data_IF_233822722238
#
_entry.id   IF_233822722238
#
_cell.length_a   1.000
_cell.length_b   1.000
_cell.length_c   1.000
_cell.angle_alpha   90.00
_cell.angle_beta   90.00
_cell.angle_gamma   90.00
#
_symmetry.space_group_name_H-M   'P 1'
#
loop_
_entity.id
_entity.type
_entity.pdbx_description
1 polymer ?
#
# COMPACT_ATOMS: atom_id res chain seq x y z
N UNK A 1 6.87 -24.60 -29.68
CA UNK A 1 5.22 -24.30 -28.36
C UNK A 1 5.56 -23.32 -27.73
N UNK A 2 5.59 -22.43 -27.46
CA UNK A 2 5.46 -21.53 -26.58
C UNK A 2 4.62 -21.94 -25.13
N UNK A 3 5.20 -21.84 -24.10
CA UNK A 3 5.01 -22.58 -22.86
C UNK A 3 3.51 -22.11 -22.28
N UNK A 4 3.17 -20.99 -22.87
CA UNK A 4 2.15 -19.89 -22.61
C UNK A 4 0.56 -20.17 -23.40
N UNK A 5 -0.23 -20.71 -22.74
CA UNK A 5 -1.48 -20.92 -22.96
C UNK A 5 -2.54 -19.99 -22.03
N UNK A 6 -2.68 -18.47 -22.74
CA UNK A 6 -3.12 -17.68 -21.79
C UNK A 6 -4.94 -17.80 -22.53
N UNK A 7 -5.16 -17.35 -21.66
CA UNK A 7 -7.07 -17.14 -21.59
C UNK A 7 -7.38 -15.75 -21.25
N UNK A 8 -7.30 -14.78 -22.72
CA UNK A 8 -7.16 -13.45 -22.53
C UNK A 8 -8.59 -12.54 -21.63
N UNK A 9 -10.03 -13.85 -21.84
CA UNK A 9 -11.03 -12.80 -21.22
C UNK A 9 -10.88 -13.32 -19.69
N UNK A 10 -10.47 -14.36 -19.35
CA UNK A 10 -10.44 -15.16 -18.01
C UNK A 10 -9.12 -13.94 -17.11
N UNK A 11 -8.38 -13.54 -17.55
CA UNK A 11 -7.51 -12.66 -17.53
C UNK A 11 -8.70 -11.42 -17.05
N UNK A 12 -9.02 -11.04 -17.98
CA UNK A 12 -9.79 -9.61 -17.90
C UNK A 12 -10.41 -9.73 -16.58
N UNK A 13 -11.21 -10.82 -16.42
CA UNK A 13 -12.22 -10.78 -15.06
C UNK A 13 -11.27 -11.33 -14.12
N UNK A 14 -10.56 -11.81 -13.77
CA UNK A 14 -9.11 -11.51 -12.83
C UNK A 14 -8.73 -9.91 -12.62
N UNK A 15 -8.37 -9.40 -13.52
CA UNK A 15 -8.06 -8.08 -13.67
C UNK A 15 -8.62 -6.95 -13.02
N UNK A 16 -9.93 -7.47 -13.52
CA UNK A 16 -11.39 -6.19 -13.29
C UNK A 16 -11.48 -6.78 -11.65
N UNK A 17 -11.65 -7.86 -11.39
CA UNK A 17 -11.96 -8.29 -9.52
C UNK A 17 -10.96 -7.69 -8.87
N UNK A 18 -9.70 -7.87 -9.03
CA UNK A 18 -8.46 -7.82 -8.40
C UNK A 18 -8.44 -6.01 -8.11
N UNK A 19 -8.31 -5.20 -9.47
CA UNK A 19 -8.61 -4.22 -9.64
C UNK A 19 -9.36 -3.26 -9.14
N UNK A 20 -10.78 -3.76 -9.15
CA UNK A 20 -11.83 -3.27 -7.85
C UNK A 20 -11.45 -3.77 -6.13
N UNK A 21 -10.90 -4.98 -5.70
CA UNK A 21 -10.21 -4.51 -4.61
C UNK A 21 -9.41 -4.36 -3.90
N UNK A 22 -8.45 -3.63 -5.20
CA UNK A 22 -7.10 -2.92 -5.24
C UNK A 22 -7.73 -1.55 -5.10
N UNK A 23 -8.63 -1.10 -5.47
CA UNK A 23 -9.16 0.36 -5.46
C UNK A 23 -9.49 0.89 -4.17
N UNK A 24 -10.10 -0.05 -2.97
CA UNK A 24 -10.33 -0.20 -1.61
C UNK A 24 -9.07 -0.01 -0.62
N UNK A 25 -8.06 -0.77 -1.03
CA UNK A 25 -7.12 0.05 -0.23
C UNK A 25 -6.41 1.88 0.24
N UNK A 26 -6.49 2.37 -0.47
CA UNK A 26 -6.51 4.03 -0.23
C UNK A 26 -7.74 4.12 0.66
N UNK A 27 -9.08 3.58 0.56
CA UNK A 27 -10.01 3.94 1.52
C UNK A 27 -9.59 3.37 3.19
N UNK A 28 -9.24 1.91 3.13
CA UNK A 28 -8.94 1.19 3.89
C UNK A 28 -7.54 2.09 4.57
N UNK A 29 -6.87 2.56 3.94
CA UNK A 29 -5.83 2.99 4.39
C UNK A 29 -5.46 4.80 5.14
N UNK A 30 -6.43 5.63 4.87
CA UNK A 30 -7.19 6.76 4.99
C UNK A 30 -8.14 6.36 6.85
N UNK A 31 -8.91 5.31 6.44
CA UNK A 31 -9.62 4.99 7.54
C UNK A 31 -8.44 4.42 8.73
N UNK A 32 -7.84 3.49 8.67
CA UNK A 32 -6.64 3.48 9.53
C UNK A 32 -5.98 4.68 10.19
N UNK A 33 -5.57 5.46 9.44
CA UNK A 33 -4.46 6.69 10.04
C UNK A 33 -5.74 7.73 10.52
N UNK A 34 -7.29 7.91 10.37
CA UNK A 34 -7.98 8.50 11.33
C UNK A 34 -8.39 8.00 12.21
N UNK A 35 -8.40 6.57 12.31
CA UNK A 35 -8.67 6.01 13.76
C UNK A 35 -7.22 5.71 14.56
N UNK A 36 -5.96 5.70 14.19
CA UNK A 36 -5.04 5.48 14.94
C UNK A 36 -4.97 6.94 15.63
N UNK A 37 -4.64 8.35 14.26
CA UNK A 37 -4.73 9.75 14.96
C UNK A 37 -6.31 9.95 16.15
N UNK A 38 -7.16 9.33 15.83
CA UNK A 38 -8.57 9.60 16.88
C UNK A 38 -7.97 8.58 18.29
N UNK A 39 -7.04 7.19 18.39
CA UNK A 39 -6.77 6.46 19.38
C UNK A 39 -5.64 7.69 20.41
N UNK A 40 -4.69 7.86 19.05
CA UNK A 40 -3.43 8.74 19.92
C UNK A 40 -4.22 10.02 20.69
N UNK A 41 -5.14 10.63 20.13
CA UNK A 41 -5.70 11.81 20.51
C UNK A 41 -6.16 11.42 22.04
N UNK A 42 -7.60 10.28 21.92
CA UNK A 42 -7.90 9.60 23.27
C UNK A 42 -6.80 9.15 24.14
N UNK A 43 -6.00 8.97 23.87
CA UNK A 43 -4.40 8.25 24.92
C UNK A 43 -3.86 9.38 25.48
N UNK A 44 -3.87 10.35 24.67
CA UNK A 44 -2.75 11.95 24.84
C UNK A 44 -3.96 12.44 26.29
N UNK A 45 -5.28 12.39 25.87
CA UNK A 45 -6.26 13.06 27.36
C UNK A 45 -6.12 12.35 28.51
N UNK A 46 -5.33 12.21 28.84
CA UNK A 46 -4.98 11.73 30.32
C UNK A 46 -3.62 12.07 30.61
N UNK A 47 -3.49 13.63 31.07
CA UNK A 47 -4.50 14.24 31.80
C UNK A 47 -3.48 15.45 32.04
N UNK A 48 -4.40 16.85 32.35
CA UNK A 48 -3.83 17.86 32.94
C UNK A 48 -4.84 18.39 33.69
N UNK A 49 -5.68 18.22 34.06
CA UNK A 49 -6.58 18.66 35.25
C UNK A 49 -6.79 17.79 36.44
N UNK A 50 -5.91 16.74 36.84
CA UNK A 50 -6.13 15.94 37.98
C UNK A 50 -4.49 16.73 38.72
N UNK A 51 -4.22 17.69 38.99
CA UNK A 51 -3.20 18.31 39.63
C UNK A 51 -3.57 16.90 40.90
N UNK A 52 -2.45 15.89 41.43
CA UNK A 52 -2.07 15.40 42.49
C UNK A 52 -0.81 15.14 42.76
N UNK A 53 -0.13 16.18 43.36
CA UNK A 53 1.20 15.84 44.03
C UNK A 53 1.81 14.33 44.37
N UNK A 54 2.73 13.49 43.65
CA UNK A 54 3.49 12.58 43.78
C UNK A 54 2.57 11.13 42.77
N UNK A 55 4.03 11.11 41.78
CA UNK A 55 4.08 9.25 41.25
C UNK A 55 3.14 9.10 39.76
N UNK A 56 3.21 9.53 39.23
CA UNK A 56 3.38 8.91 37.76
C UNK A 56 3.29 9.56 36.37
N UNK A 57 4.23 9.72 35.87
CA UNK A 57 4.50 10.48 34.76
C UNK A 57 3.76 10.25 33.40
N UNK A 58 2.73 10.81 33.27
CA UNK A 58 1.95 11.13 31.87
C UNK A 58 1.93 10.21 31.08
N UNK A 59 1.46 8.72 31.28
CA UNK A 59 1.46 7.69 30.68
C UNK A 59 0.44 8.17 29.53
N UNK A 60 -0.71 8.65 29.49
CA UNK A 60 -1.18 8.91 28.24
C UNK A 60 -0.39 9.64 27.17
N UNK A 61 0.53 11.21 27.60
CA UNK A 61 1.55 11.53 26.53
C UNK A 61 2.65 10.47 25.43
N UNK A 62 3.08 9.35 26.65
CA UNK A 62 3.92 8.18 25.76
C UNK A 62 3.35 7.51 24.98
N UNK A 63 1.80 6.88 25.23
CA UNK A 63 1.47 6.03 24.25
C UNK A 63 0.71 6.92 23.37
N UNK A 64 -0.20 7.94 23.23
CA UNK A 64 0.30 9.10 21.78
C UNK A 64 1.52 9.15 20.99
N UNK A 65 2.48 9.51 21.81
CA UNK A 65 3.44 9.16 20.89
C UNK A 65 3.90 7.78 20.38
N UNK A 66 3.99 7.18 21.07
CA UNK A 66 3.79 5.66 20.57
C UNK A 66 3.00 5.15 18.90
N UNK A 67 1.84 5.43 19.52
CA UNK A 67 0.56 5.29 18.46
C UNK A 67 0.87 6.27 16.87
N UNK A 68 1.64 7.61 17.35
CA UNK A 68 2.06 8.63 15.92
C UNK A 68 3.34 7.75 15.22
N UNK A 69 3.42 7.13 16.13
CA UNK A 69 5.42 6.77 14.89
C UNK A 69 4.57 5.25 14.56
N UNK A 70 3.85 4.43 15.25
CA UNK A 70 3.43 3.54 14.71
C UNK A 70 2.26 3.44 13.43
N UNK A 71 2.12 4.18 13.18
CA UNK A 71 0.86 5.00 12.65
C UNK A 71 1.65 5.41 11.02
N UNK A 72 2.65 6.16 11.57
CA UNK A 72 3.66 6.87 10.22
C UNK A 72 4.59 5.38 9.54
N UNK A 73 4.58 4.56 10.53
CA UNK A 73 5.32 3.66 9.91
C UNK A 73 4.42 2.49 8.81
N UNK A 74 3.16 1.96 9.56
CA UNK A 74 2.01 1.16 8.92
C UNK A 74 1.60 2.37 7.36
N UNK A 75 1.31 3.08 7.74
CA UNK A 75 0.98 3.93 6.22
C UNK A 75 2.39 3.86 5.43
N UNK A 76 3.53 3.51 5.25
CA UNK A 76 4.18 3.48 4.33
C UNK A 76 4.12 2.18 4.09
N UNK A 77 4.07 0.95 4.63
CA UNK A 77 3.39 -0.16 4.55
C UNK A 77 2.04 -0.41 3.95
N UNK A 78 1.11 0.38 4.14
CA UNK A 78 0.13 0.24 3.07
C UNK A 78 0.47 1.18 1.73
N UNK A 79 1.25 2.22 1.74
CA UNK A 79 1.65 2.76 0.46
C UNK A 79 2.36 1.29 -0.06
N UNK A 80 3.20 1.29 0.21
CA UNK A 80 3.77 0.26 -0.38
C UNK A 80 2.95 -1.02 -0.70
N UNK A 81 2.61 -1.62 -0.19
CA UNK A 81 1.21 -2.79 -0.64
C UNK A 81 0.23 -2.49 -1.88
N UNK A 82 0.31 -0.77 -1.85
CA UNK A 82 -0.71 -0.51 -3.16
C UNK A 82 -0.13 -0.34 -3.90
N UNK A 83 0.85 0.42 -3.60
CA UNK A 83 1.93 0.36 -5.45
C UNK A 83 2.22 -0.69 -5.59
N UNK A 84 2.73 -2.27 -5.03
CA UNK A 84 2.56 -3.16 -5.36
C UNK A 84 1.65 -4.00 -6.25
N UNK A 85 0.28 -3.95 -5.41
CA UNK A 85 -0.94 -4.49 -6.27
C UNK A 85 -1.12 -3.68 -7.49
N UNK A 86 -0.56 -2.16 -7.53
CA UNK A 86 -0.48 -1.68 -9.20
C UNK A 86 0.39 -2.00 -9.59
N UNK A 87 1.39 -2.15 -9.30
CA UNK A 87 2.09 -3.10 -10.65
C UNK A 87 2.18 -4.21 -10.96
N UNK A 88 1.64 -4.98 -10.27
CA UNK A 88 1.49 -6.29 -10.18
C UNK A 88 0.42 -6.71 -11.10
N UNK A 89 -0.91 -5.64 -11.02
CA UNK A 89 -1.75 -5.54 -11.98
C UNK A 89 -1.38 -4.91 -13.47
N UNK A 90 -0.79 -3.71 -13.53
CA UNK A 90 0.08 -3.69 -14.62
C UNK A 90 0.39 -4.34 -15.40
N UNK A 91 1.84 -5.13 -14.94
CA UNK A 91 2.53 -6.20 -15.13
C UNK A 91 1.60 -6.90 -16.20
N UNK A 92 0.72 -7.78 -15.51
CA UNK A 92 -0.22 -9.09 -16.10
C UNK A 92 -1.19 -7.98 -16.88
N UNK A 93 -1.65 -6.59 -17.41
CA UNK A 93 -1.98 -6.20 -18.04
C UNK A 93 -1.12 -6.24 -19.46
N UNK A 94 0.44 -5.51 -19.22
CA UNK A 94 0.89 -5.42 -20.49
C UNK A 94 1.48 -6.64 -20.98
N UNK A 95 1.79 -8.02 -19.75
CA UNK A 95 2.20 -9.36 -20.69
C UNK A 95 1.30 -10.15 -21.12
N UNK A 96 -0.22 -9.86 -20.78
CA UNK A 96 -1.29 -9.72 -21.54
C UNK A 96 -1.28 -9.13 -23.14
N UNK A 97 -1.24 -7.72 -23.03
CA UNK A 97 -1.23 -7.11 -24.34
C UNK A 97 -0.28 -7.31 -25.11
N UNK A 98 1.57 -8.01 -24.50
CA UNK A 98 2.35 -8.11 -25.19
C UNK A 98 2.01 -9.37 -25.79
N UNK A 99 1.62 -10.41 -25.38
CA UNK A 99 1.24 -12.40 -25.61
C UNK A 99 0.18 -11.79 -26.79
N UNK A 100 -0.95 -11.12 -26.65
CA UNK A 100 -2.15 -11.31 -27.89
C UNK A 100 -1.20 -10.15 -29.06
N UNK A 101 -0.45 -9.42 -28.51
CA UNK A 101 0.57 -8.75 -30.49
C UNK A 101 1.64 -9.71 -30.74
N UNK A 102 1.49 -11.07 -30.39
CA UNK A 102 2.35 -12.12 -30.45
C UNK A 102 3.70 -11.85 -30.18
N UNK A 103 4.28 -11.44 -29.26
CA UNK A 103 5.57 -10.88 -28.80
C UNK A 103 5.84 -11.33 -27.32
N UNK A 104 6.17 -12.71 -27.26
CA UNK A 104 6.40 -13.19 -26.27
C UNK A 104 7.39 -13.32 -25.40
N UNK A 105 8.52 -12.74 -25.90
CA UNK A 105 9.73 -12.23 -25.35
C UNK A 105 9.32 -10.95 -23.92
N UNK A 106 8.56 -9.67 -25.69
CA UNK A 106 7.93 -8.72 -24.11
C UNK A 106 6.96 -8.67 -23.33
N UNK A 107 6.26 -10.55 -23.82
CA UNK A 107 5.38 -10.83 -22.26
C UNK A 107 5.94 -11.45 -20.97
N UNK A 108 7.19 -12.30 -21.11
CA UNK A 108 8.66 -12.40 -20.71
C UNK A 108 8.79 -11.35 -19.66
N UNK A 109 9.21 -10.11 -20.13
CA UNK A 109 10.06 -9.16 -19.97
C UNK A 109 8.78 -8.32 -18.92
N UNK A 110 7.88 -8.11 -19.39
CA UNK A 110 6.86 -7.18 -18.63
C UNK A 110 6.42 -8.21 -17.21
N UNK A 111 6.20 -9.54 -16.89
CA UNK A 111 5.56 -10.31 -15.62
C UNK A 111 7.47 -10.12 -15.26
N UNK A 112 9.07 -10.37 -16.09
CA UNK A 112 9.67 -9.63 -14.87
C UNK A 112 9.59 -8.41 -14.16
N UNK A 113 9.77 -7.40 -15.32
CA UNK A 113 9.36 -5.87 -14.48
C UNK A 113 8.51 -6.30 -13.61
N UNK A 114 7.20 -6.67 -13.69
CA UNK A 114 6.25 -6.69 -12.55
C UNK A 114 6.92 -7.28 -10.90
N UNK A 115 8.00 -8.60 -10.86
CA UNK A 115 8.37 -8.74 -9.82
C UNK A 115 9.08 -7.55 -9.29
N UNK A 116 9.93 -6.93 -9.69
CA UNK A 116 10.93 -5.95 -9.11
C UNK A 116 9.65 -4.86 -7.87
N UNK A 117 10.20 -4.78 -6.48
CA UNK A 117 10.02 -4.17 -5.73
C UNK A 117 9.76 -2.36 -6.27
N UNK A 118 8.17 -1.83 -5.75
CA UNK A 118 7.49 -0.60 -5.80
C UNK A 118 9.04 0.12 -5.03
N UNK A 119 9.71 0.94 -5.83
CA UNK A 119 10.46 2.39 -5.10
C UNK A 119 8.71 3.34 -4.67
N UNK A 120 8.81 3.74 -3.10
CA UNK A 120 7.81 4.44 -2.59
C UNK A 120 8.63 5.43 -1.61
N UNK A 121 10.13 5.62 -2.17
CA UNK A 121 11.24 6.87 -1.49
C UNK A 121 10.53 8.03 -2.10
N UNK A 122 9.97 9.31 -2.03
CA UNK A 122 9.74 10.53 -2.42
C UNK A 122 10.75 11.07 -2.64
N UNK A 123 12.46 11.03 -1.84
CA UNK A 123 13.24 11.20 -1.97
C UNK A 123 14.29 11.09 -3.30
N UNK A 124 13.67 9.85 -4.28
CA UNK A 124 14.79 9.99 -5.08
C UNK A 124 14.33 10.71 -6.09
N UNK A 125 15.16 11.38 -7.44
CA UNK A 125 14.31 11.59 -8.63
C UNK A 125 13.95 10.64 -9.42
N UNK A 126 12.98 10.93 -9.84
CA UNK A 126 11.97 10.10 -11.09
C UNK A 126 11.23 9.28 -10.69
N UNK A 127 10.95 9.41 -9.71
CA UNK A 127 9.72 8.40 -9.16
C UNK A 127 8.24 8.93 -9.46
N UNK A 128 7.94 10.06 -9.42
CA UNK A 128 7.15 11.42 -9.61
C UNK A 128 6.72 11.46 -10.71
N UNK A 129 6.12 10.41 -11.79
CA UNK A 129 5.62 11.38 -13.22
C UNK A 129 4.26 10.11 -12.82
N UNK A 130 3.48 10.96 -13.63
CA UNK A 130 2.15 11.14 -13.49
C UNK A 130 1.17 10.00 -14.68
#
# INVERSE_FOLDING_TARGET
MSGWDLKPQGIQGVLKTTGEKASHIEKHAKAYGEHMTSAATSAGTISAEGGGEGGEKAQGGLVALALSQYADHAVKDLKFIAARAGKSLQGAVDATTAYLNGDEEMAAEAQRKALSAPDIDPKKPGVQTR
#
